data_IF_884263003206
#
_entry.id   IF_884263003206
#
_cell.length_a   1.000
_cell.length_b   1.000
_cell.length_c   1.000
_cell.angle_alpha   90.00
_cell.angle_beta   90.00
_cell.angle_gamma   90.00
#
_symmetry.space_group_name_H-M   'P 1'
#
loop_
_entity.id
_entity.type
_entity.pdbx_description
1 polymer ?
#
# COMPACT_ATOMS: atom_id res chain seq x y z
N UNK A 1 44.00 -32.17 -13.52
CA UNK A 1 43.87 -30.44 -13.20
C UNK A 1 42.67 -29.94 -13.55
N UNK A 2 42.62 -30.55 -15.32
CA UNK A 2 41.75 -29.65 -15.76
C UNK A 2 40.19 -30.15 -15.57
N UNK A 3 39.82 -31.35 -15.82
CA UNK A 3 38.61 -31.71 -15.37
C UNK A 3 38.17 -31.23 -13.69
N UNK A 4 39.01 -31.68 -12.78
CA UNK A 4 38.60 -30.13 -11.75
C UNK A 4 37.81 -28.80 -12.04
N UNK A 5 38.69 -28.15 -12.81
CA UNK A 5 38.66 -27.12 -13.12
C UNK A 5 37.03 -26.80 -13.74
N UNK A 6 37.03 -27.84 -14.74
CA UNK A 6 35.31 -27.68 -15.42
C UNK A 6 34.36 -27.64 -14.87
N UNK A 7 34.70 -29.39 -13.57
CA UNK A 7 33.57 -29.77 -12.69
C UNK A 7 32.73 -28.16 -11.62
N UNK A 8 34.11 -27.82 -11.38
CA UNK A 8 34.30 -26.56 -10.51
C UNK A 8 33.28 -25.20 -11.29
N UNK A 9 33.43 -24.88 -12.54
CA UNK A 9 32.86 -24.04 -13.07
C UNK A 9 31.47 -24.35 -13.80
N UNK A 10 31.02 -25.67 -13.96
CA UNK A 10 29.76 -26.03 -14.17
C UNK A 10 29.34 -25.65 -12.59
N UNK A 11 29.40 -25.91 -11.42
CA UNK A 11 29.35 -26.42 -10.02
C UNK A 11 28.58 -24.85 -9.65
N UNK A 12 29.61 -23.80 -10.31
CA UNK A 12 29.57 -22.66 -9.89
C UNK A 12 28.45 -21.86 -10.33
N UNK A 13 28.52 -21.84 -11.82
CA UNK A 13 27.48 -21.61 -12.66
C UNK A 13 25.85 -22.16 -12.14
N UNK A 14 25.83 -23.42 -11.85
CA UNK A 14 24.39 -24.02 -10.91
C UNK A 14 24.68 -23.28 -9.59
N UNK A 15 25.13 -23.08 -9.12
CA UNK A 15 25.33 -22.49 -7.38
C UNK A 15 24.34 -21.23 -7.96
N UNK A 16 25.49 -20.39 -8.73
CA UNK A 16 24.58 -18.84 -9.03
C UNK A 16 23.02 -18.63 -9.96
N UNK A 17 23.09 -19.64 -10.69
CA UNK A 17 21.23 -20.07 -11.25
C UNK A 17 20.58 -20.24 -9.89
N UNK A 18 21.05 -21.13 -9.62
CA UNK A 18 19.92 -21.58 -7.69
C UNK A 18 20.29 -20.21 -7.02
N UNK A 19 21.28 -19.64 -6.58
CA UNK A 19 20.79 -18.48 -6.01
C UNK A 19 20.31 -17.33 -7.03
N UNK A 20 20.63 -16.99 -7.99
CA UNK A 20 19.41 -16.62 -9.09
C UNK A 20 17.89 -16.37 -8.63
N UNK A 21 17.63 -18.01 -8.94
CA UNK A 21 16.02 -18.37 -8.77
C UNK A 21 15.70 -18.26 -7.50
N UNK A 22 16.60 -18.85 -6.42
CA UNK A 22 15.77 -18.32 -4.73
C UNK A 22 16.13 -17.05 -4.54
N UNK A 23 16.79 -16.10 -5.00
CA UNK A 23 16.77 -14.68 -5.13
C UNK A 23 15.35 -13.94 -5.56
N UNK A 24 14.98 -14.86 -6.51
CA UNK A 24 13.38 -14.78 -7.65
C UNK A 24 12.50 -15.00 -7.70
N UNK A 25 12.46 -16.36 -6.70
CA UNK A 25 11.32 -17.75 -6.89
C UNK A 25 10.20 -17.07 -6.66
N UNK A 26 9.62 -16.00 -5.45
CA UNK A 26 9.00 -15.17 -5.16
C UNK A 26 8.26 -14.42 -6.30
N UNK A 27 8.94 -13.84 -7.07
CA UNK A 27 8.44 -12.96 -8.02
C UNK A 27 8.31 -13.88 -9.18
N UNK A 28 8.96 -15.05 -9.33
CA UNK A 28 8.58 -16.21 -10.13
C UNK A 28 7.16 -16.66 -9.73
N UNK A 29 6.05 -16.48 -8.96
CA UNK A 29 4.79 -17.15 -8.48
C UNK A 29 4.07 -16.19 -8.77
N UNK A 30 4.24 -15.00 -8.59
CA UNK A 30 3.07 -13.67 -9.22
C UNK A 30 3.31 -14.22 -11.28
N UNK A 31 4.12 -14.03 -11.40
CA UNK A 31 4.44 -14.54 -12.72
C UNK A 31 4.02 -15.47 -13.43
N UNK A 32 4.12 -16.84 -12.88
CA UNK A 32 3.05 -17.98 -13.20
C UNK A 32 1.72 -17.89 -13.12
N UNK A 33 1.39 -16.82 -11.97
CA UNK A 33 -0.18 -16.35 -12.03
C UNK A 33 -0.57 -15.65 -12.62
N UNK A 34 -0.25 -14.82 -13.36
CA UNK A 34 -0.27 -13.68 -14.73
C UNK A 34 -0.45 -15.09 -15.60
N UNK A 35 0.36 -15.61 -15.87
CA UNK A 35 0.53 -16.81 -16.89
C UNK A 35 -1.07 -17.90 -16.75
N UNK A 36 -1.11 -17.84 -15.98
CA UNK A 36 -2.91 -18.96 -15.44
C UNK A 36 -3.81 -18.20 -15.55
N UNK A 37 -3.69 -16.92 -15.02
CA UNK A 37 -4.86 -15.62 -15.12
C UNK A 37 -4.48 -14.66 -16.77
N UNK A 38 -4.22 -15.22 -17.69
CA UNK A 38 -3.88 -14.85 -19.04
C UNK A 38 -4.80 -13.70 -19.23
N UNK A 39 -5.91 -14.21 -19.71
CA UNK A 39 -7.06 -13.90 -19.84
C UNK A 39 -8.12 -13.33 -18.97
N UNK A 40 -7.99 -13.20 -17.69
CA UNK A 40 -9.12 -13.40 -16.95
C UNK A 40 -8.33 -11.84 -16.03
N UNK A 41 -9.54 -10.71 -15.90
CA UNK A 41 -9.77 -9.69 -15.58
C UNK A 41 -9.19 -9.73 -14.26
N UNK A 42 -7.88 -9.17 -13.63
CA UNK A 42 -7.41 -8.62 -12.27
C UNK A 42 -7.40 -7.65 -12.09
N UNK A 43 -8.08 -7.55 -10.77
CA UNK A 43 -8.27 -5.72 -9.85
C UNK A 43 -6.79 -5.81 -9.25
N UNK A 44 -6.46 -4.32 -9.59
CA UNK A 44 -5.52 -3.73 -8.74
C UNK A 44 -5.89 -2.67 -8.14
N UNK A 45 -5.39 -2.32 -7.09
CA UNK A 45 -5.55 -1.88 -5.74
C UNK A 45 -4.80 -0.71 -5.65
N UNK A 46 -3.93 0.23 -5.76
CA UNK A 46 -2.50 0.97 -5.54
C UNK A 46 -2.16 2.07 -4.55
N UNK A 47 -2.16 1.96 -3.35
CA UNK A 47 -2.30 2.49 -1.90
C UNK A 47 -0.68 3.16 -1.41
N UNK A 48 -0.64 4.43 -0.88
CA UNK A 48 0.47 4.14 0.08
C UNK A 48 -0.47 3.81 1.38
N UNK A 49 0.04 4.01 2.60
CA UNK A 49 0.00 3.68 4.16
C UNK A 49 0.95 4.94 5.33
N UNK A 50 0.85 5.50 5.70
CA UNK A 50 1.81 6.09 6.66
C UNK A 50 1.84 5.41 8.25
N UNK A 51 2.79 5.29 8.23
CA UNK A 51 2.88 4.78 9.93
C UNK A 51 3.33 5.87 10.55
N UNK A 52 2.45 6.81 11.28
CA UNK A 52 2.96 7.36 12.56
C UNK A 52 2.64 7.43 13.57
N UNK A 53 4.02 7.05 14.07
CA UNK A 53 4.38 7.06 15.80
C UNK A 53 4.28 8.13 16.63
N UNK A 54 3.23 7.56 17.61
CA UNK A 54 3.62 8.72 19.29
C UNK A 54 3.96 7.66 20.05
N UNK A 55 5.05 7.76 21.27
CA UNK A 55 5.52 7.20 21.70
C UNK A 55 5.84 5.27 21.09
N UNK A 56 4.69 4.64 21.49
CA UNK A 56 4.65 3.12 21.47
C UNK A 56 3.48 2.68 20.35
N UNK A 57 2.46 3.63 19.96
CA UNK A 57 1.41 3.82 19.81
C UNK A 57 1.04 3.97 18.57
N UNK A 58 0.23 3.45 17.19
CA UNK A 58 0.43 3.72 16.22
C UNK A 58 -0.97 4.46 15.97
N UNK A 59 -1.05 5.78 15.35
CA UNK A 59 -2.25 6.63 14.57
C UNK A 59 -3.02 6.10 13.79
N UNK A 60 -4.09 5.70 13.92
CA UNK A 60 -4.77 5.29 12.95
C UNK A 60 -6.29 5.78 13.41
N UNK A 61 -6.82 6.54 12.02
CA UNK A 61 -8.31 7.35 11.43
C UNK A 61 -9.36 6.46 11.12
N UNK A 62 -10.49 6.96 11.53
CA UNK A 62 -11.64 6.48 11.35
C UNK A 62 -12.24 6.48 9.74
N UNK A 63 -12.03 5.14 8.85
CA UNK A 63 -12.41 4.72 7.63
C UNK A 63 -13.47 5.41 7.02
N UNK A 64 -13.68 6.37 6.18
CA UNK A 64 -15.06 6.60 5.33
C UNK A 64 -15.74 5.77 4.74
N UNK A 65 -15.16 5.06 4.10
CA UNK A 65 -15.62 4.09 3.14
C UNK A 65 -16.36 2.68 3.81
N UNK A 66 -15.57 2.07 4.71
CA UNK A 66 -15.80 0.80 5.62
C UNK A 66 -15.56 0.95 7.26
N UNK A 67 -16.47 0.72 7.75
CA UNK A 67 -16.23 1.55 9.32
C UNK A 67 -15.30 0.52 10.20
N UNK A 68 -14.10 0.76 10.22
CA UNK A 68 -13.31 0.21 10.72
C UNK A 68 -11.97 1.46 11.00
N UNK A 69 -11.00 1.38 11.91
CA UNK A 69 -9.22 1.99 11.81
C UNK A 69 -8.74 1.35 10.91
N UNK A 70 -8.10 2.44 10.22
CA UNK A 70 -7.29 1.90 9.10
C UNK A 70 -5.86 3.30 9.07
N UNK A 71 -5.00 2.97 8.83
CA UNK A 71 -3.83 4.06 8.57
C UNK A 71 -4.23 5.44 8.05
N UNK A 72 -3.24 6.52 8.73
CA UNK A 72 -3.60 7.55 7.73
C UNK A 72 -3.15 7.60 6.48
N UNK A 73 -3.65 7.83 5.38
CA UNK A 73 -2.52 7.59 4.03
C UNK A 73 -3.11 6.45 3.23
N UNK A 74 -4.19 5.62 3.65
CA UNK A 74 -5.00 4.69 2.96
C UNK A 74 -5.72 4.88 1.61
N UNK A 75 -5.40 6.12 1.51
CA UNK A 75 -6.07 5.97 -0.09
C UNK A 75 -5.51 6.05 -1.24
N UNK A 76 -5.63 6.20 -2.19
CA UNK A 76 -4.66 4.96 -3.79
C UNK A 76 -4.56 6.36 -4.00
N UNK A 77 -2.98 6.05 -4.78
CA UNK A 77 -2.32 6.77 -5.66
C UNK A 77 -3.04 7.59 -6.78
N UNK A 78 -3.21 8.13 -7.29
CA UNK A 78 -3.91 9.39 -8.69
C UNK A 78 -3.00 8.63 -9.91
N UNK A 79 -3.85 9.09 -10.62
CA UNK A 79 -2.87 9.58 -12.17
C UNK A 79 -3.29 10.98 -12.76
N UNK A 80 -2.26 10.92 -13.52
CA UNK A 80 -2.41 12.32 -14.16
C UNK A 80 -3.32 11.95 -15.88
N UNK A 81 -3.83 13.12 -16.36
CA UNK A 81 -4.37 13.02 -17.78
C UNK A 81 -3.53 12.26 -18.69
N UNK A 82 -2.02 12.01 -18.70
CA UNK A 82 -1.27 11.69 -19.61
C UNK A 82 -1.03 10.32 -19.35
N UNK A 83 -1.63 9.53 -18.21
CA UNK A 83 -1.72 8.27 -18.19
C UNK A 83 -2.51 7.72 -19.42
N UNK A 84 -3.18 8.30 -19.87
CA UNK A 84 -4.46 7.75 -21.05
C UNK A 84 -3.83 6.70 -22.06
N UNK A 85 -2.28 7.11 -22.12
CA UNK A 85 -1.38 6.45 -23.21
C UNK A 85 -1.43 5.22 -22.43
N UNK A 86 -0.87 4.60 -21.35
CA UNK A 86 -0.29 3.53 -20.97
C UNK A 86 -1.60 2.82 -20.26
N UNK A 87 -3.27 3.58 -20.23
CA UNK A 87 -4.52 3.07 -19.52
C UNK A 87 -4.46 2.43 -21.22
N UNK A 88 -4.76 2.76 -22.90
CA UNK A 88 -4.63 2.34 -23.68
C UNK A 88 -3.97 1.08 -23.90
N UNK A 89 -2.75 1.14 -23.51
CA UNK A 89 -1.46 -0.10 -24.19
C UNK A 89 -1.76 -1.25 -23.48
N UNK A 90 -2.35 -0.98 -21.96
CA UNK A 90 -2.68 -1.98 -20.73
C UNK A 90 -4.25 -2.74 -20.77
N UNK A 91 -4.77 -2.01 -21.52
CA UNK A 91 -6.41 -2.00 -21.63
C UNK A 91 -7.08 -2.12 -20.40
N UNK A 92 -6.71 -1.02 -19.65
CA UNK A 92 -7.49 -1.09 -17.97
C UNK A 92 -8.50 -0.57 -18.37
N UNK A 93 -9.62 -0.81 -17.17
CA UNK A 93 -10.55 -0.58 -16.83
C UNK A 93 -10.65 0.36 -15.75
N UNK A 94 -10.72 1.29 -15.45
CA UNK A 94 -10.91 1.90 -14.15
C UNK A 94 -12.48 1.24 -13.21
N UNK A 95 -12.28 0.94 -11.71
CA UNK A 95 -12.96 1.10 -10.76
C UNK A 95 -14.07 1.63 -11.56
N UNK A 96 -15.35 1.06 -11.45
CA UNK A 96 -16.83 1.91 -11.41
C UNK A 96 -17.87 1.64 -10.04
N UNK A 97 -17.66 0.50 -9.64
CA UNK A 97 -18.27 -0.12 -8.26
C UNK A 97 -18.66 1.16 -7.32
N UNK A 98 -19.67 1.79 -7.18
CA UNK A 98 -20.29 2.27 -5.92
C UNK A 98 -19.49 2.14 -4.96
N UNK A 99 -19.04 3.69 -4.19
CA UNK A 99 -18.56 3.84 -2.93
C UNK A 99 -17.00 3.80 -3.06
N UNK A 100 -16.62 3.17 -4.26
CA UNK A 100 -15.28 2.76 -4.41
C UNK A 100 -14.77 3.53 -5.60
N UNK A 101 -15.37 4.27 -6.46
CA UNK A 101 -15.52 4.99 -7.88
C UNK A 101 -14.79 6.33 -7.08
N UNK A 102 -13.24 6.44 -7.67
CA UNK A 102 -12.83 8.28 -7.48
C UNK A 102 -12.49 8.39 -8.83
N UNK A 103 -12.45 9.88 -9.80
CA UNK A 103 -11.33 10.22 -10.51
C UNK A 103 -10.37 10.32 -10.10
N UNK A 104 -9.63 9.03 -11.14
CA UNK A 104 -7.75 8.94 -11.19
C UNK A 104 -7.74 7.82 -9.84
N UNK A 105 -8.29 7.72 -9.33
CA UNK A 105 -7.79 6.50 -8.33
C UNK A 105 -7.03 5.03 -9.06
N UNK A 106 -5.75 4.51 -8.77
CA UNK A 106 -4.82 4.04 -8.91
C UNK A 106 -5.93 2.23 -9.05
N UNK A 107 -7.28 2.44 -8.80
CA UNK A 107 -8.04 1.40 -8.65
C UNK A 107 -8.70 1.01 -10.00
N UNK A 108 -8.27 -0.32 -10.73
CA UNK A 108 -8.88 -1.22 -12.13
C UNK A 108 -8.53 -2.38 -11.70
N UNK A 109 -9.13 -2.72 -13.18
CA UNK A 109 -9.19 -3.92 -13.83
C UNK A 109 -7.96 -3.65 -14.76
N UNK A 110 -7.28 -4.83 -15.00
CA UNK A 110 -6.37 -5.15 -16.86
C UNK A 110 -6.58 -7.15 -16.64
N UNK A 111 -5.89 -7.51 -17.67
CA UNK A 111 -5.94 -8.55 -18.06
C UNK A 111 -4.83 -9.14 -17.26
N UNK A 112 -4.44 -10.45 -16.75
CA UNK A 112 -3.45 -11.07 -16.30
C UNK A 112 -2.12 -10.83 -16.89
N UNK A 113 -2.07 -11.00 -17.91
CA UNK A 113 -0.95 -10.76 -19.10
C UNK A 113 -0.24 -9.57 -18.93
N UNK A 114 -1.06 -8.30 -19.02
CA UNK A 114 -0.35 -7.18 -18.20
C UNK A 114 0.14 -6.71 -17.19
N UNK A 115 0.36 -8.11 -16.20
CA UNK A 115 0.67 -7.72 -14.30
C UNK A 115 1.93 -7.38 -14.46
N UNK A 116 3.11 -7.57 -15.18
CA UNK A 116 4.30 -7.51 -15.16
C UNK A 116 4.02 -6.44 -15.36
N UNK A 117 3.91 -5.51 -16.94
CA UNK A 117 3.51 -4.67 -17.16
C UNK A 117 3.14 -3.43 -16.02
N UNK A 118 1.93 -3.26 -15.71
CA UNK A 118 1.86 -2.91 -14.54
C UNK A 118 2.52 -2.57 -13.54
N UNK A 119 3.40 -3.40 -13.13
CA UNK A 119 4.34 -3.49 -11.80
C UNK A 119 5.88 -2.50 -12.40
N UNK A 120 6.22 -2.99 -13.78
CA UNK A 120 7.14 -2.29 -14.38
C UNK A 120 6.65 -0.32 -14.29
N UNK A 121 5.56 0.01 -14.76
CA UNK A 121 5.40 0.95 -15.40
C UNK A 121 4.80 1.76 -13.56
N UNK A 122 4.40 0.93 -12.82
CA UNK A 122 4.49 1.66 -11.37
C UNK A 122 5.73 1.84 -10.87
N UNK A 123 6.47 1.60 -10.77
CA UNK A 123 8.26 1.48 -10.54
C UNK A 123 8.76 2.74 -11.37
N UNK A 124 8.50 3.15 -12.40
CA UNK A 124 8.80 4.05 -13.11
C UNK A 124 8.35 5.62 -12.71
N UNK A 125 6.83 5.43 -12.14
CA UNK A 125 6.48 6.69 -11.38
C UNK A 125 5.98 7.48 -12.51
N UNK A 126 6.01 7.42 -13.70
CA UNK A 126 5.52 8.27 -14.71
C UNK A 126 4.04 7.85 -14.37
N UNK A 127 3.43 9.62 -14.73
CA UNK A 127 1.97 9.84 -15.52
C UNK A 127 1.42 9.32 -14.15
N UNK A 128 1.51 9.51 -12.86
CA UNK A 128 1.00 9.20 -11.80
C UNK A 128 1.38 10.36 -10.70
N UNK A 129 0.58 10.20 -9.35
CA UNK A 129 1.32 10.77 -8.21
C UNK A 129 2.48 10.33 -7.63
N UNK A 130 3.45 11.28 -7.16
CA UNK A 130 4.49 10.68 -6.73
C UNK A 130 4.39 11.36 -5.60
N UNK A 131 4.22 12.96 -5.17
CA UNK A 131 4.41 13.33 -3.21
C UNK A 131 3.28 13.01 -2.78
N UNK A 132 3.85 12.24 -1.95
CA UNK A 132 2.68 11.24 -0.93
C UNK A 132 2.45 12.50 0.59
N UNK A 133 1.29 13.40 -0.19
CA UNK A 133 0.93 14.58 0.65
C UNK A 133 -0.63 14.94 0.65
N UNK A 134 -1.34 13.92 -0.33
CA UNK A 134 -2.46 14.53 -0.49
C UNK A 134 -3.67 13.99 0.24
N UNK A 135 -3.35 12.75 0.33
CA UNK A 135 -4.38 12.12 1.74
C UNK A 135 -4.07 12.66 2.87
N UNK A 136 -2.47 12.67 3.46
CA UNK A 136 -2.36 13.43 4.88
C UNK A 136 -3.19 14.87 4.75
N UNK A 137 -3.23 15.51 3.77
CA UNK A 137 -3.71 17.07 3.50
C UNK A 137 -5.27 16.42 3.98
N UNK A 138 -5.94 15.35 2.90
CA UNK A 138 -7.35 15.18 3.04
C UNK A 138 -8.02 14.99 4.54
N UNK A 139 -6.89 13.85 4.95
CA UNK A 139 -7.36 12.92 6.07
C UNK A 139 -7.43 14.03 7.46
N UNK A 140 -5.97 14.76 7.55
CA UNK A 140 -5.41 15.23 8.81
C UNK A 140 -5.87 16.67 8.83
N UNK A 141 -5.23 17.63 7.42
CA UNK A 141 -5.44 18.84 7.61
C UNK A 141 -6.98 19.50 7.52
N UNK A 142 -7.42 18.88 6.31
CA UNK A 142 -8.75 19.52 5.99
C UNK A 142 -9.44 19.28 7.07
N UNK A 143 -9.64 18.21 7.85
CA UNK A 143 -10.32 17.64 8.71
C UNK A 143 -10.28 18.67 10.48
N UNK A 144 -9.32 19.37 10.44
CA UNK A 144 -8.28 20.43 11.09
C UNK A 144 -8.21 19.51 12.29
N UNK A 145 -7.33 18.55 12.10
CA UNK A 145 -6.62 17.72 12.98
C UNK A 145 -4.99 18.40 13.58
N UNK A 146 -4.69 18.45 12.20
CA UNK A 146 -3.54 19.60 12.63
C UNK A 146 -3.22 20.64 11.37
N UNK A 147 -2.54 21.79 11.93
CA UNK A 147 -2.64 23.12 11.03
C UNK A 147 -1.52 22.51 9.38
N UNK A 148 -2.01 23.45 8.37
CA UNK A 148 -1.37 23.02 7.24
C UNK A 148 0.49 23.56 7.18
N UNK A 149 0.55 24.45 8.46
CA UNK A 149 2.31 24.39 8.49
C UNK A 149 2.89 23.29 9.16
N UNK A 150 2.29 21.81 9.79
CA UNK A 150 2.72 21.02 9.66
C UNK A 150 3.28 20.54 8.52
N UNK A 151 3.36 20.88 7.12
CA UNK A 151 3.46 20.46 5.88
C UNK A 151 5.31 20.97 5.36
N UNK A 152 5.41 21.83 6.27
CA UNK A 152 6.96 22.23 6.29
C UNK A 152 8.22 21.30 7.00
N UNK A 153 7.29 21.62 8.22
CA UNK A 153 8.19 20.78 9.18
C UNK A 153 8.19 19.49 9.47
N UNK A 154 6.94 18.55 9.01
CA UNK A 154 7.23 17.11 9.00
C UNK A 154 8.33 16.66 7.73
N UNK A 155 8.99 15.35 8.26
CA UNK A 155 9.51 14.51 7.03
C UNK A 155 8.91 13.35 6.60
N UNK A 156 8.88 12.63 5.48
CA UNK A 156 8.32 11.72 5.21
C UNK A 156 9.28 10.33 4.76
N UNK A 157 9.54 9.72 4.75
CA UNK A 157 10.68 8.74 4.94
C UNK A 157 9.57 6.86 4.34
N UNK A 158 10.43 6.91 2.94
CA UNK A 158 9.98 5.60 2.39
C UNK A 158 10.40 4.57 3.07
N UNK A 159 9.56 3.44 3.69
CA UNK A 159 10.29 2.30 4.24
C UNK A 159 10.12 1.23 3.67
N UNK A 160 9.35 1.01 2.93
CA UNK A 160 9.36 -0.22 1.81
C UNK A 160 8.29 -0.28 0.92
N UNK A 161 8.15 -1.10 -0.28
CA UNK A 161 7.06 -1.27 -0.79
C UNK A 161 6.46 -2.86 -0.42
N UNK A 162 5.31 -3.16 -0.12
CA UNK A 162 5.04 -4.44 0.58
C UNK A 162 4.47 -5.28 -0.62
N UNK A 163 5.13 -6.75 -0.90
CA UNK A 163 5.07 -7.38 -2.12
C UNK A 163 3.61 -7.65 -2.70
N UNK A 164 3.51 -7.47 -3.63
CA UNK A 164 2.44 -7.51 -4.53
C UNK A 164 2.03 -9.13 -4.54
N UNK A 165 1.02 -9.30 -4.40
CA UNK A 165 0.37 -10.94 -4.20
C UNK A 165 -0.98 -10.88 -4.78
N UNK A 166 -1.49 -11.97 -5.19
CA UNK A 166 -2.96 -12.35 -6.33
C UNK A 166 -3.69 -12.97 -5.06
N UNK A 167 -4.79 -12.37 -4.70
CA UNK A 167 -5.62 -12.97 -4.27
C UNK A 167 -6.74 -13.11 -4.21
N UNK A 168 -7.50 -13.87 -4.38
CA UNK A 168 -9.20 -13.91 -4.46
C UNK A 168 -9.76 -12.94 -3.34
N UNK A 169 -10.78 -11.38 -3.90
CA UNK A 169 -10.85 -11.17 -3.34
C UNK A 169 -12.79 -11.18 -3.31
N UNK A 170 -13.33 -11.81 -1.95
CA UNK A 170 -14.77 -12.17 -2.12
C UNK A 170 -15.45 -10.86 -2.17
N UNK A 171 -15.74 -9.34 -2.02
CA UNK A 171 -16.15 -9.01 -2.11
C UNK A 171 -16.01 -8.63 -3.65
N UNK A 172 -15.07 -7.97 -4.76
CA UNK A 172 -15.33 -7.99 -5.93
C UNK A 172 -14.95 -9.17 -6.69
N UNK A 173 -15.66 -10.18 -6.14
CA UNK A 173 -16.04 -11.66 -6.53
C UNK A 173 -14.67 -12.01 -7.97
N UNK A 174 -13.55 -11.25 -7.56
CA UNK A 174 -12.35 -11.43 -8.19
C UNK A 174 -10.76 -11.54 -8.19
N UNK A 175 -9.72 -12.00 -8.81
CA UNK A 175 -8.57 -12.10 -8.63
C UNK A 175 -8.21 -10.56 -8.12
N UNK A 176 -7.40 -10.19 -6.80
CA UNK A 176 -7.02 -8.77 -6.86
C UNK A 176 -5.10 -8.83 -6.44
N UNK A 177 -4.81 -7.42 -6.98
CA UNK A 177 -3.34 -7.21 -6.06
C UNK A 177 -3.38 -6.32 -5.85
N UNK A 178 -3.14 -6.12 -4.48
CA UNK A 178 -2.70 -4.56 -3.77
C UNK A 178 -1.22 -4.31 -3.50
N UNK A 179 -1.29 -3.49 -3.50
CA UNK A 179 0.17 -2.79 -3.85
C UNK A 179 0.03 -1.66 -2.58
N UNK A 180 1.31 -1.68 -1.59
CA UNK A 180 1.17 -0.52 -0.42
C UNK A 180 2.46 -0.02 -0.59
N UNK A 181 2.66 0.76 -0.63
CA UNK A 181 4.23 1.73 -0.33
C UNK A 181 4.22 2.11 0.92
N UNK A 182 4.58 2.30 1.87
CA UNK A 182 4.67 2.42 3.65
C UNK A 182 5.79 3.59 3.88
N UNK A 183 5.44 4.89 4.32
CA UNK A 183 5.87 5.68 4.19
C UNK A 183 6.11 6.18 6.38
N UNK A 184 6.88 6.11 6.57
CA UNK A 184 6.76 7.12 8.02
C UNK A 184 6.93 8.24 8.05
N UNK A 185 5.86 8.83 8.79
CA UNK A 185 5.61 10.85 9.06
C UNK A 185 6.31 10.99 10.25
N UNK A 186 7.46 11.57 9.90
CA UNK A 186 8.21 12.26 11.18
C UNK A 186 7.71 13.44 11.73
N UNK A 187 6.95 13.87 12.81
CA UNK A 187 6.53 14.68 13.20
C UNK A 187 7.20 15.47 14.47
N UNK A 188 7.95 16.95 14.29
CA UNK A 188 8.32 17.31 15.64
C UNK A 188 7.41 17.46 17.06
N UNK A 189 7.99 17.59 18.17
CA UNK A 189 7.42 17.48 19.16
C UNK A 189 6.11 18.01 19.31
N UNK A 190 6.42 19.26 18.91
CA UNK A 190 5.00 20.09 18.38
C UNK A 190 3.56 20.13 18.20
N UNK A 191 3.57 19.08 17.07
CA UNK A 191 2.76 18.27 16.13
C UNK A 191 2.01 17.00 16.48
N UNK A 192 3.30 16.19 17.76
CA UNK A 192 2.60 15.22 18.37
C UNK A 192 1.95 15.70 19.87
N UNK A 193 2.47 16.58 20.25
CA UNK A 193 1.52 17.48 21.09
C UNK A 193 0.32 17.61 20.89
N UNK A 194 -0.27 18.44 19.72
CA UNK A 194 -1.18 18.96 19.07
C UNK A 194 -2.08 17.74 19.26
N UNK A 195 -1.70 16.48 18.40
CA UNK A 195 -2.11 14.87 18.06
C UNK A 195 -2.97 14.80 19.43
N UNK A 196 -1.84 14.40 20.39
CA UNK A 196 -2.38 13.64 21.82
C UNK A 196 -3.69 14.60 22.28
N UNK A 197 -3.91 16.04 22.14
CA UNK A 197 -4.79 16.78 22.79
C UNK A 197 -6.19 17.21 21.97
N UNK A 198 -5.99 16.42 20.77
CA UNK A 198 -6.55 16.37 19.67
C UNK A 198 -7.52 14.84 20.13
N UNK A 199 -6.80 13.94 20.25
CA UNK A 199 -7.63 12.45 20.85
C UNK A 199 -8.02 12.37 21.99
N UNK A 200 -8.09 13.29 23.11
CA UNK A 200 -7.97 13.62 24.63
C UNK A 200 -9.40 14.21 24.83
N UNK A 201 -9.76 14.97 23.29
CA UNK A 201 -11.18 15.33 23.58
C UNK A 201 -12.39 14.54 23.10
N UNK A 202 -12.55 13.30 23.32
CA UNK A 202 -12.92 12.38 23.06
C UNK A 202 -13.77 12.28 21.62
N UNK A 203 -12.50 12.98 20.32
CA UNK A 203 -12.64 12.70 19.08
C UNK A 203 -12.83 11.44 18.15
N UNK A 204 -13.52 10.89 17.86
CA UNK A 204 -13.94 9.93 17.27
C UNK A 204 -12.97 9.25 16.10
N UNK A 205 -12.22 10.41 15.34
CA UNK A 205 -11.93 10.36 13.88
C UNK A 205 -10.32 10.04 14.17
N UNK A 206 -10.06 9.96 14.93
CA UNK A 206 -8.13 9.71 15.15
C UNK A 206 -8.24 8.77 16.23
N UNK A 207 -7.49 7.54 16.46
CA UNK A 207 -6.94 6.57 17.61
C UNK A 207 -5.22 6.93 17.62
N UNK A 208 -4.83 6.27 18.63
CA UNK A 208 -3.70 5.75 19.03
C UNK A 208 -3.73 4.58 19.36
N UNK A 209 -3.14 3.36 18.55
CA UNK A 209 -3.59 2.19 18.39
C UNK A 209 -2.20 1.64 19.25
N UNK A 210 -2.06 0.28 20.35
CA UNK A 210 -1.23 -0.77 20.27
C UNK A 210 -1.01 -1.70 19.64
N UNK A 211 0.12 -2.06 19.02
CA UNK A 211 1.11 -3.13 18.27
C UNK A 211 0.02 -4.71 18.54
N UNK A 212 -0.27 -4.55 19.67
CA UNK A 212 -1.36 -6.28 19.56
C UNK A 212 -2.48 -5.71 19.01
N UNK A 213 -3.31 -4.76 19.16
CA UNK A 213 -4.39 -4.29 18.70
C UNK A 213 -4.40 -4.52 17.62
N UNK A 214 -3.60 -4.20 16.57
CA UNK A 214 -3.58 -3.93 15.50
C UNK A 214 -2.95 -5.37 14.52
N UNK A 215 -2.35 -6.20 15.09
CA UNK A 215 -1.85 -7.58 14.89
C UNK A 215 -3.16 -8.59 14.95
N UNK A 216 -3.84 -8.30 16.36
CA UNK A 216 -5.51 -8.83 16.50
C UNK A 216 -6.42 -8.38 15.12
N UNK A 217 -6.28 -7.21 14.43
CA UNK A 217 -7.17 -6.42 14.32
C UNK A 217 -8.19 -5.87 14.65
N UNK A 218 -7.99 -5.43 15.88
CA UNK A 218 -9.43 -5.25 16.32
C UNK A 218 -8.69 -4.61 17.73
N UNK A 219 -9.77 -3.24 17.99
CA UNK A 219 -9.35 -2.76 19.45
C UNK A 219 -10.59 -2.12 20.31
N UNK A 220 -10.51 -2.22 21.54
CA UNK A 220 -11.70 -1.94 22.35
C UNK A 220 -11.78 -0.54 22.59
N UNK A 221 -13.00 -0.42 21.83
CA UNK A 221 -13.24 1.30 21.80
C UNK A 221 -14.38 1.49 23.07
N UNK A 222 -14.35 1.75 24.64
CA UNK A 222 -15.48 1.90 25.52
C UNK A 222 -16.19 0.63 26.03
N UNK A 223 -15.77 -0.47 25.70
CA UNK A 223 -16.38 -1.70 25.75
C UNK A 223 -16.75 -2.67 24.48
N UNK A 224 -16.47 -2.05 23.57
CA UNK A 224 -17.16 -2.34 22.30
C UNK A 224 -15.85 -2.37 21.16
N UNK A 225 -15.84 -3.81 20.24
CA UNK A 225 -14.70 -4.40 19.26
C UNK A 225 -14.87 -3.57 18.34
N UNK A 226 -13.89 -2.55 17.95
CA UNK A 226 -13.92 -2.06 16.83
C UNK A 226 -13.18 -2.53 15.95
N UNK A 227 -13.24 -2.77 14.30
CA UNK A 227 -12.93 -3.54 13.80
C UNK A 227 -11.32 -2.56 12.99
N UNK A 228 -9.92 -3.06 12.70
CA UNK A 228 -8.71 -2.54 12.22
C UNK A 228 -8.64 -3.32 10.93
N UNK A 229 -8.96 -2.34 9.97
CA UNK A 229 -8.13 -2.88 8.81
C UNK A 229 -6.65 -3.80 8.47
N UNK A 230 -6.90 -5.14 8.24
CA UNK A 230 -5.91 -5.66 7.54
C UNK A 230 -4.83 -5.45 7.36
N UNK A 231 -4.69 -4.14 6.46
CA UNK A 231 -3.40 -3.52 5.90
C UNK A 231 -2.76 -2.93 6.57
N UNK A 232 -3.79 -2.49 8.25
CA UNK A 232 -2.52 -2.04 9.20
C UNK A 232 -1.28 -3.03 9.72
N UNK A 233 -1.32 -3.78 9.69
CA UNK A 233 -0.16 -4.92 9.85
C UNK A 233 1.07 -4.38 8.76
N UNK A 234 0.68 -3.76 8.17
CA UNK A 234 1.93 -3.08 7.35
C UNK A 234 2.98 -1.99 7.90
N UNK A 235 2.02 -1.44 9.06
CA UNK A 235 3.04 -0.17 9.14
C UNK A 235 3.87 -0.54 10.72
N UNK A 236 3.41 -1.62 11.07
CA UNK A 236 4.29 -2.35 12.58
C UNK A 236 5.10 -3.14 11.99
#
# INVERSE_FOLDING_TARGET
>A
MIENIGINLISSGICFLIGVFVANYRRIGLFVKSLIHWNKDIRFSIAYLYKIKIDNKYLLIKGNKIEQLQPVGGGVYKVYSSFNVIERKLNINFENERGFYEDGDLRFCTKGKNINKVLKWFKSRENREVAVYREFYEEIIKNNILPIKVLSDMSIEFLKQIRPKMTYSKHFKKNEILLFDIYEIHLTDKYREILCEYIEKENDLIKLVDREDIEKECVDISGKSFKIGAHSQYII
#
